data_IF_144071675877
#
_entry.id   IF_144071675877
#
_cell.length_a   1.000
_cell.length_b   1.000
_cell.length_c   1.000
_cell.angle_alpha   90.00
_cell.angle_beta   90.00
_cell.angle_gamma   90.00
#
_symmetry.space_group_name_H-M   'P 1'
#
loop_
_entity.id
_entity.type
_entity.pdbx_description
1 polymer ?
#
# COMPACT_ATOMS: atom_id res chain seq x y z
N UNK A 1 1.53 18.79 6.66
CA UNK A 1 0.68 19.19 6.66
C UNK A 1 0.22 18.58 7.97
N UNK A 2 -1.00 18.97 8.96
CA UNK A 2 -1.02 17.75 10.05
C UNK A 2 -1.92 16.95 10.06
N UNK A 3 -2.05 15.74 10.17
CA UNK A 3 -2.85 15.14 10.53
C UNK A 3 -4.26 15.43 11.38
N UNK A 4 -5.49 15.20 11.10
CA UNK A 4 -6.84 15.71 11.51
C UNK A 4 -6.64 14.57 13.34
N UNK A 5 -6.28 13.64 13.07
CA UNK A 5 -6.21 12.71 13.75
C UNK A 5 -5.59 12.60 15.16
N UNK A 6 -4.19 12.58 14.80
CA UNK A 6 -3.37 12.81 15.98
C UNK A 6 -2.12 14.13 15.68
N UNK A 7 -2.24 15.04 15.08
CA UNK A 7 -1.75 16.62 15.01
C UNK A 7 -0.67 16.33 14.59
N UNK A 8 -0.16 14.68 14.30
CA UNK A 8 1.43 14.53 14.05
C UNK A 8 1.75 15.71 12.26
N UNK A 9 3.24 15.86 11.95
CA UNK A 9 3.18 16.37 10.80
C UNK A 9 3.72 14.94 9.44
N UNK A 10 2.59 15.19 8.85
CA UNK A 10 2.72 14.36 7.65
C UNK A 10 3.52 15.08 6.13
N UNK A 11 5.03 13.81 6.37
CA UNK A 11 5.47 14.74 4.79
C UNK A 11 4.94 15.00 4.25
N UNK A 12 5.28 16.28 3.46
CA UNK A 12 4.26 17.03 2.25
C UNK A 12 5.26 17.39 1.43
N UNK A 13 5.17 17.40 -0.12
CA UNK A 13 5.82 18.28 -1.15
C UNK A 13 4.74 19.35 -1.66
N UNK A 14 5.57 20.11 -2.75
CA UNK A 14 4.52 20.89 -3.44
C UNK A 14 4.00 20.57 -4.78
N UNK A 15 3.00 20.78 -5.28
CA UNK A 15 2.85 20.35 -6.80
C UNK A 15 3.49 21.21 -7.86
N UNK A 16 4.22 20.72 -8.44
CA UNK A 16 5.05 21.27 -9.43
C UNK A 16 4.52 21.97 -10.46
N UNK A 17 2.67 21.59 -10.54
CA UNK A 17 2.00 22.38 -11.60
C UNK A 17 0.88 23.04 -10.88
N UNK A 18 0.64 23.17 -9.83
CA UNK A 18 -0.68 24.27 -8.94
C UNK A 18 -0.16 25.18 -7.58
N UNK A 19 1.62 24.14 -7.47
CA UNK A 19 2.40 25.17 -6.11
C UNK A 19 1.60 24.63 -4.97
N UNK A 20 0.43 23.79 -4.53
CA UNK A 20 0.22 23.50 -3.20
C UNK A 20 0.33 22.52 -2.68
N UNK A 21 0.54 22.17 -1.45
CA UNK A 21 1.06 21.33 -0.44
C UNK A 21 0.36 19.85 -0.93
N UNK A 22 0.74 18.84 -0.88
CA UNK A 22 0.25 17.68 -1.07
C UNK A 22 1.52 16.96 -0.24
N UNK A 23 0.57 15.28 -0.07
CA UNK A 23 1.71 14.57 0.74
C UNK A 23 2.44 13.82 -0.35
N UNK A 24 3.68 13.43 0.74
CA UNK A 24 4.78 12.99 -0.40
C UNK A 24 4.34 11.49 -1.30
N UNK A 25 3.92 10.98 -0.78
CA UNK A 25 3.26 9.60 -1.71
C UNK A 25 1.98 9.81 -2.29
N UNK A 26 1.56 11.02 -2.59
CA UNK A 26 1.04 10.66 -3.38
C UNK A 26 0.85 10.54 -4.98
N UNK A 27 0.36 9.88 -5.56
CA UNK A 27 0.63 9.48 -7.43
C UNK A 27 -0.35 10.52 -7.71
N UNK A 28 -1.21 11.64 -7.22
CA UNK A 28 -1.73 12.72 -7.55
C UNK A 28 -1.76 13.87 -7.14
N UNK A 29 -1.70 14.90 -7.78
CA UNK A 29 -2.16 15.98 -6.50
C UNK A 29 -4.23 16.32 -6.71
N UNK A 30 -4.13 16.42 -4.80
CA UNK A 30 -5.33 16.47 -4.65
C UNK A 30 -6.22 17.81 -4.64
N UNK A 31 -5.44 18.95 -5.27
CA UNK A 31 -6.09 20.49 -5.55
C UNK A 31 -6.20 20.12 -7.43
N UNK A 32 -5.44 19.78 -7.80
CA UNK A 32 -5.21 20.07 -9.56
C UNK A 32 -5.43 18.67 -10.49
N UNK A 33 -5.24 17.63 -10.11
CA UNK A 33 -4.97 16.19 -10.20
C UNK A 33 -4.10 15.73 -11.27
N UNK A 34 -3.40 16.65 -11.41
CA UNK A 34 -2.27 16.25 -12.20
C UNK A 34 -1.36 15.06 -11.45
N UNK A 35 -0.51 14.24 -11.85
CA UNK A 35 0.29 13.35 -11.72
C UNK A 35 1.50 14.22 -10.77
N UNK A 36 1.83 13.31 -9.70
CA UNK A 36 2.93 13.65 -9.24
C UNK A 36 4.00 12.35 -9.18
N UNK A 37 5.16 12.68 -9.17
CA UNK A 37 6.53 11.61 -9.53
C UNK A 37 6.49 11.14 -8.38
N UNK A 38 5.74 10.18 -8.04
CA UNK A 38 6.28 9.34 -6.83
C UNK A 38 7.74 7.84 -8.23
N UNK A 39 8.14 7.85 -7.25
CA UNK A 39 9.04 6.58 -7.09
C UNK A 39 8.38 5.21 -7.05
N UNK A 40 7.47 4.70 -7.43
CA UNK A 40 7.25 3.69 -6.84
C UNK A 40 8.10 2.48 -6.86
N UNK A 41 8.52 2.12 -5.59
CA UNK A 41 9.24 1.28 -5.14
C UNK A 41 8.18 0.00 -5.44
N UNK A 42 8.34 -1.12 -6.46
CA UNK A 42 7.64 -1.79 -6.68
C UNK A 42 7.47 -2.80 -5.92
N UNK A 43 6.38 -2.64 -5.27
CA UNK A 43 6.32 -3.45 -4.15
C UNK A 43 6.09 -4.87 -4.63
N UNK A 44 6.83 -6.07 -5.03
CA UNK A 44 6.79 -7.40 -5.79
C UNK A 44 5.73 -8.47 -5.24
N UNK A 45 4.25 -8.02 -5.70
CA UNK A 45 3.32 -9.26 -5.29
C UNK A 45 3.81 -10.09 -6.02
N UNK A 46 4.75 -10.72 -6.73
CA UNK A 46 4.99 -11.61 -7.74
C UNK A 46 4.62 -13.03 -6.42
N UNK A 47 5.70 -12.64 -5.38
CA UNK A 47 5.58 -13.41 -4.13
C UNK A 47 4.57 -13.47 -2.96
N UNK A 48 3.46 -13.43 -3.21
CA UNK A 48 2.20 -13.33 -2.56
C UNK A 48 1.09 -14.61 -3.17
N UNK A 49 1.30 -15.71 -2.20
CA UNK A 49 0.55 -17.09 -2.73
C UNK A 49 -0.76 -16.92 -1.56
N UNK A 50 -1.70 -17.22 -2.13
CA UNK A 50 -3.30 -17.27 -2.15
C UNK A 50 -3.68 -18.66 -0.98
N UNK A 51 -4.04 -18.50 0.23
CA UNK A 51 -4.66 -19.73 0.86
C UNK A 51 -5.28 -20.92 0.14
N UNK A 52 -4.81 -21.88 0.14
CA UNK A 52 -5.32 -22.96 -1.02
C UNK A 52 -6.67 -23.57 -0.15
N UNK A 53 -7.29 -23.21 0.91
CA UNK A 53 -8.29 -23.63 1.58
C UNK A 53 -9.62 -23.06 0.06
N UNK A 54 -9.37 -22.45 -0.52
CA UNK A 54 -10.40 -21.59 -1.62
C UNK A 54 -11.77 -20.82 -0.83
N UNK A 55 -11.90 -20.89 0.02
CA UNK A 55 -12.80 -20.01 0.92
C UNK A 55 -12.14 -19.14 1.82
N UNK A 56 -11.27 -19.26 2.06
CA UNK A 56 -10.36 -18.31 2.89
C UNK A 56 -9.66 -17.15 2.12
N UNK A 57 -9.73 -16.09 2.97
CA UNK A 57 -9.07 -14.75 2.22
C UNK A 57 -7.74 -13.97 2.49
N UNK A 58 -7.43 -15.44 3.16
CA UNK A 58 -5.99 -14.88 3.56
C UNK A 58 -4.78 -15.61 2.44
N UNK A 59 -3.61 -15.50 2.61
CA UNK A 59 -3.05 -15.64 2.28
C UNK A 59 -1.37 -16.22 3.07
N UNK A 60 -0.29 -17.24 2.15
CA UNK A 60 0.59 -17.88 2.73
C UNK A 60 1.90 -17.24 3.38
N UNK A 61 1.93 -17.18 4.65
CA UNK A 61 3.39 -16.41 5.00
C UNK A 61 4.74 -17.43 4.79
N UNK A 62 5.82 -16.51 5.37
CA UNK A 62 6.97 -17.41 5.07
C UNK A 62 7.22 -18.73 5.58
N UNK A 63 6.72 -18.69 6.22
CA UNK A 63 6.46 -20.26 7.29
C UNK A 63 6.09 -21.23 6.51
N UNK A 64 5.01 -21.00 5.39
CA UNK A 64 4.18 -21.96 4.73
C UNK A 64 2.74 -21.73 5.14
N UNK A 65 2.50 -21.81 6.12
CA UNK A 65 0.87 -21.17 6.47
C UNK A 65 0.22 -19.99 6.52
N UNK A 66 -1.14 -20.20 6.14
CA UNK A 66 -2.07 -19.40 6.16
C UNK A 66 -1.67 -18.10 7.10
N UNK A 67 -1.91 -16.89 6.87
CA UNK A 67 -2.28 -16.21 8.17
C UNK A 67 -3.19 -15.42 8.65
N UNK A 68 -4.30 -15.97 8.50
CA UNK A 68 -6.03 -16.27 8.62
C UNK A 68 -6.19 -17.84 10.03
N UNK A 69 -5.97 -18.49 8.91
CA UNK A 69 -6.65 -19.34 9.04
C UNK A 69 -5.51 -20.78 9.77
N UNK A 70 -4.59 -20.58 9.47
CA UNK A 70 -3.24 -21.03 9.84
C UNK A 70 -3.27 -22.68 9.22
N UNK A 71 -3.80 -22.75 8.34
CA UNK A 71 -3.77 -24.22 7.74
C UNK A 71 -2.20 -24.37 6.47
N UNK A 72 -1.65 -25.05 6.50
CA UNK A 72 -0.35 -25.11 5.89
C UNK A 72 -0.86 -25.08 3.95
N UNK A 73 0.18 -24.05 3.56
CA UNK A 73 0.06 -24.65 1.74
C UNK A 73 -0.03 -26.12 1.64
N UNK A 74 -1.27 -26.36 0.62
CA UNK A 74 -0.86 -28.08 0.25
C UNK A 74 -1.22 -27.79 -1.11
N UNK A 75 -0.54 -28.24 -2.14
CA UNK A 75 -0.72 -28.12 -3.61
C UNK A 75 -1.39 -29.54 -4.06
N UNK A 76 -2.78 -29.73 -3.77
CA UNK A 76 -3.51 -30.99 -4.10
C UNK A 76 -3.70 -30.81 -5.49
#
# INVERSE_FOLDING_TARGET
MKCPRCEEALPSILCGECGERIPEKSRFCCWCGNPVLAKDEESDLSNRLLCSDGNCIGAINEAGACNICGKPYDEA
#
